data_IF_507064297494
#
_entry.id   IF_507064297494
#
_cell.length_a   1.000
_cell.length_b   1.000
_cell.length_c   1.000
_cell.angle_alpha   90.00
_cell.angle_beta   90.00
_cell.angle_gamma   90.00
#
_symmetry.space_group_name_H-M   'P 1'
#
loop_
_entity.id
_entity.type
_entity.pdbx_description
1 polymer ?
#
# COMPACT_ATOMS: atom_id res chain seq x y z
N UNK A 1 6.42 -17.78 -10.78
CA UNK A 1 8.07 -17.62 -10.99
C UNK A 1 7.65 -15.80 -10.52
N UNK A 2 8.93 -15.44 -9.55
CA UNK A 2 8.46 -14.32 -9.43
C UNK A 2 9.00 -13.17 -10.37
N UNK A 3 7.68 -12.39 -10.82
CA UNK A 3 7.80 -11.40 -11.52
C UNK A 3 8.46 -9.68 -11.19
N UNK A 4 8.54 -9.73 -9.84
CA UNK A 4 9.72 -8.30 -9.86
C UNK A 4 10.58 -8.63 -8.85
N UNK A 5 10.49 -9.16 -7.97
CA UNK A 5 11.98 -9.60 -7.07
C UNK A 5 12.45 -10.65 -8.08
N UNK A 6 13.52 -10.29 -8.96
CA UNK A 6 14.53 -11.02 -9.50
C UNK A 6 16.37 -10.98 -9.27
N UNK A 7 16.40 -10.84 -8.37
CA UNK A 7 17.86 -10.54 -7.22
C UNK A 7 17.69 -12.39 -6.69
N UNK A 8 18.92 -12.22 -6.76
CA UNK A 8 18.83 -14.05 -5.92
C UNK A 8 18.94 -14.16 -4.81
N UNK A 9 17.68 -14.86 -4.48
CA UNK A 9 17.36 -14.80 -2.65
C UNK A 9 18.62 -15.14 -1.85
N UNK A 10 19.81 -15.29 -2.22
CA UNK A 10 21.20 -15.42 -1.34
C UNK A 10 21.94 -14.50 -1.08
N UNK A 11 21.33 -13.45 -1.79
CA UNK A 11 22.49 -11.90 -1.88
C UNK A 11 21.48 -11.60 -1.24
N UNK A 12 20.09 -11.39 -0.69
CA UNK A 12 19.29 -10.86 -0.10
C UNK A 12 19.31 -10.93 1.41
N UNK A 13 19.18 -12.31 1.29
CA UNK A 13 19.04 -12.92 3.09
C UNK A 13 20.56 -14.02 3.15
N UNK A 14 21.44 -13.87 2.88
CA UNK A 14 22.51 -14.67 2.82
C UNK A 14 22.32 -15.93 4.53
N UNK A 15 21.85 -15.48 4.80
CA UNK A 15 21.28 -16.71 6.58
C UNK A 15 20.16 -17.59 6.44
N UNK A 16 20.02 -17.94 5.18
CA UNK A 16 18.65 -18.11 5.07
C UNK A 16 19.23 -19.45 3.29
N UNK A 17 19.44 -21.04 4.50
CA UNK A 17 19.95 -21.83 3.48
C UNK A 17 19.23 -22.92 3.63
N UNK A 18 18.96 -23.90 2.12
CA UNK A 18 18.26 -24.92 2.13
C UNK A 18 17.11 -24.93 2.27
N UNK A 19 16.75 -25.49 3.14
CA UNK A 19 15.10 -25.52 3.03
C UNK A 19 14.05 -24.12 3.73
N UNK A 20 14.82 -23.33 4.22
CA UNK A 20 14.39 -22.14 4.47
C UNK A 20 14.53 -20.91 2.66
N UNK A 21 15.61 -21.55 2.09
CA UNK A 21 15.25 -20.59 0.48
C UNK A 21 14.14 -21.36 -0.10
N UNK A 22 14.02 -22.33 0.00
CA UNK A 22 12.80 -23.13 -0.36
C UNK A 22 11.57 -22.26 -0.19
N UNK A 23 11.28 -21.72 1.47
CA UNK A 23 10.41 -21.67 1.87
C UNK A 23 10.43 -20.00 1.85
N UNK A 24 11.26 -19.14 1.59
CA UNK A 24 11.61 -17.93 1.16
C UNK A 24 10.87 -17.62 -0.55
N UNK A 25 11.42 -18.29 -1.43
CA UNK A 25 10.01 -18.68 -2.55
C UNK A 25 9.30 -18.54 -2.84
N UNK A 26 8.80 -19.45 -1.55
CA UNK A 26 7.29 -19.67 -1.65
C UNK A 26 6.43 -18.52 -1.07
N UNK A 27 7.26 -17.70 -0.06
CA UNK A 27 6.89 -16.63 0.70
C UNK A 27 6.92 -15.12 -0.74
N UNK A 28 7.77 -15.14 -1.17
CA UNK A 28 7.78 -14.09 -2.56
C UNK A 28 6.74 -14.38 -3.48
N UNK A 29 6.40 -15.78 -3.80
CA UNK A 29 5.45 -15.49 -5.36
C UNK A 29 4.43 -15.12 -4.55
N UNK A 30 3.76 -15.54 -3.13
CA UNK A 30 2.52 -15.11 -2.57
C UNK A 30 3.00 -13.45 -2.09
N UNK A 31 3.79 -12.94 -1.62
CA UNK A 31 3.74 -11.80 -1.78
C UNK A 31 3.26 -11.31 -2.67
N UNK A 32 3.69 -11.37 -3.72
CA UNK A 32 3.61 -10.60 -4.90
C UNK A 32 2.09 -11.32 -5.51
N UNK A 33 1.50 -12.49 -5.41
CA UNK A 33 0.09 -12.52 -5.92
C UNK A 33 -1.04 -11.59 -5.04
N UNK A 34 -0.39 -11.82 -4.05
CA UNK A 34 -1.23 -10.54 -2.78
C UNK A 34 -1.24 -9.50 -3.42
N UNK A 35 0.32 -8.55 -3.40
CA UNK A 35 0.23 -7.32 -4.34
C UNK A 35 -0.72 -7.44 -5.82
N UNK A 36 -0.76 -8.26 -6.63
CA UNK A 36 -1.41 -8.51 -7.78
C UNK A 36 -2.92 -8.06 -7.53
N UNK A 37 -3.03 -8.48 -6.41
CA UNK A 37 -4.71 -9.09 -6.48
C UNK A 37 -5.33 -7.63 -5.39
N UNK A 38 -4.36 -7.48 -4.93
CA UNK A 38 -4.98 -5.76 -4.05
C UNK A 38 -4.66 -4.45 -5.29
N UNK A 39 -3.51 -4.69 -6.50
CA UNK A 39 -3.28 -3.33 -7.47
C UNK A 39 -3.68 -3.96 -8.29
N UNK A 40 -4.48 -3.93 -8.64
CA UNK A 40 -5.15 -4.54 -10.18
C UNK A 40 -4.26 -3.88 -11.33
N UNK A 41 -3.95 -2.99 -11.31
CA UNK A 41 -3.29 -1.64 -12.01
C UNK A 41 -2.14 -2.04 -12.42
N UNK A 42 -1.22 -2.17 -11.15
CA UNK A 42 0.13 -2.06 -10.51
C UNK A 42 0.75 -2.07 -12.07
N UNK A 43 0.69 -3.65 -12.88
CA UNK A 43 1.09 -3.77 -14.05
C UNK A 43 1.59 -2.86 -14.63
N UNK A 44 0.36 -2.18 -15.38
CA UNK A 44 0.71 -0.96 -16.19
C UNK A 44 0.78 0.04 -15.55
N UNK A 45 1.21 0.34 -14.85
CA UNK A 45 1.67 1.52 -13.72
C UNK A 45 3.70 1.43 -13.85
N UNK A 46 3.54 -0.01 -13.75
CA UNK A 46 4.89 -0.03 -13.67
C UNK A 46 5.83 0.60 -14.81
N UNK A 47 4.72 -0.71 -16.38
CA UNK A 47 5.16 -0.21 -17.51
C UNK A 47 4.72 0.95 -18.25
N UNK A 48 4.23 1.47 -17.87
CA UNK A 48 4.05 3.20 -17.43
C UNK A 48 5.09 4.26 -17.06
N UNK A 49 5.81 3.74 -16.16
CA UNK A 49 7.02 4.28 -15.70
C UNK A 49 6.28 4.94 -14.74
N UNK A 50 5.07 5.22 -14.36
CA UNK A 50 4.26 5.80 -13.37
C UNK A 50 5.05 5.14 -11.90
N UNK A 51 5.15 3.87 -11.51
CA UNK A 51 6.01 3.19 -10.29
C UNK A 51 7.11 2.72 -10.78
N UNK A 52 8.23 2.42 -9.38
CA UNK A 52 9.51 2.03 -10.39
C UNK A 52 9.36 0.25 -9.74
N UNK A 53 9.68 -0.37 -10.94
CA UNK A 53 9.53 -1.62 -10.45
C UNK A 53 10.67 -2.16 -8.94
N UNK A 54 11.36 -1.59 -8.83
CA UNK A 54 12.53 -1.95 -7.71
C UNK A 54 11.64 -1.31 -6.53
N UNK A 55 10.67 0.14 -6.33
CA UNK A 55 10.10 -0.11 -5.21
C UNK A 55 9.18 -1.20 -5.36
N UNK A 56 8.33 -1.97 -5.94
CA UNK A 56 7.90 -3.10 -6.16
C UNK A 56 8.98 -4.43 -5.25
N UNK A 57 9.78 -4.22 -6.10
CA UNK A 57 10.82 -5.49 -5.27
C UNK A 57 10.67 -5.41 -3.80
N UNK A 58 11.23 -4.05 -3.99
CA UNK A 58 11.93 -3.62 -2.44
C UNK A 58 10.55 -4.05 -0.95
N UNK A 59 9.38 -3.73 -1.68
CA UNK A 59 7.87 -4.34 -0.76
C UNK A 59 8.01 -5.38 -0.47
N UNK A 60 7.83 -6.17 -1.64
CA UNK A 60 7.99 -8.23 -1.60
C UNK A 60 9.33 -8.16 -0.75
N UNK A 61 10.13 -7.33 -0.55
CA UNK A 61 11.39 -8.20 0.23
C UNK A 61 11.23 -7.59 1.92
N UNK A 62 10.58 -6.79 1.95
CA UNK A 62 10.21 -6.19 3.63
C UNK A 62 9.10 -6.88 3.85
N UNK A 63 8.03 -7.47 3.03
CA UNK A 63 6.93 -8.80 3.62
C UNK A 63 7.87 -9.60 3.93
N UNK A 64 8.52 -10.13 3.02
CA UNK A 64 9.38 -11.78 2.95
C UNK A 64 10.34 -11.53 4.29
N UNK A 65 11.24 -10.31 4.50
CA UNK A 65 11.71 -10.21 5.24
C UNK A 65 11.01 -10.12 6.65
N UNK A 66 10.27 -9.53 7.23
CA UNK A 66 9.64 -9.71 8.41
C UNK A 66 9.13 -11.35 8.61
N UNK A 67 8.09 -12.29 7.59
CA UNK A 67 7.82 -12.91 7.61
C UNK A 67 9.02 -14.37 8.13
N UNK A 68 9.91 -13.68 7.56
CA UNK A 68 11.24 -14.94 7.94
C UNK A 68 11.79 -14.40 9.20
N UNK A 69 11.73 -12.71 9.74
CA UNK A 69 12.01 -13.05 10.81
C UNK A 69 11.34 -13.48 12.48
N UNK A 70 9.76 -13.02 11.71
CA UNK A 70 8.79 -13.40 12.43
C UNK A 70 9.22 -15.20 12.78
N UNK A 71 9.42 -15.81 12.46
CA UNK A 71 9.81 -16.99 11.87
C UNK A 71 10.74 -17.53 12.68
N UNK A 72 12.12 -16.81 12.62
CA UNK A 72 13.20 -17.46 12.91
C UNK A 72 13.46 -17.04 14.54
N UNK A 73 12.28 -15.83 15.08
CA UNK A 73 11.85 -15.43 16.70
C UNK A 73 10.76 -16.23 17.10
N UNK A 74 10.71 -17.88 16.57
CA UNK A 74 9.45 -18.52 16.98
C UNK A 74 7.94 -17.77 17.17
N UNK A 75 7.88 -16.38 16.23
CA UNK A 75 6.28 -15.72 16.30
C UNK A 75 6.02 -14.59 17.28
N UNK A 76 7.76 -14.62 18.14
CA UNK A 76 7.22 -13.57 19.00
C UNK A 76 7.90 -12.39 19.05
N UNK A 77 6.63 -11.33 18.68
CA UNK A 77 6.51 -10.12 18.45
C UNK A 77 7.54 -8.91 19.27
N UNK A 78 6.89 -9.10 20.45
CA UNK A 78 7.95 -8.32 21.77
C UNK A 78 8.06 -8.67 22.70
N UNK A 79 9.18 -8.63 23.37
CA UNK A 79 9.71 -9.06 24.54
C UNK A 79 9.24 -7.96 25.94
N UNK A 80 7.53 -7.83 26.01
CA UNK A 80 7.45 -6.82 27.33
C UNK A 80 7.62 -7.06 28.83
N UNK A 81 8.60 -6.72 28.87
CA UNK A 81 8.46 -6.89 30.53
C UNK A 81 8.11 -5.85 31.03
N UNK A 82 7.22 -6.21 32.36
CA UNK A 82 7.19 -5.80 33.64
C UNK A 82 8.65 -6.01 34.20
N UNK A 83 8.82 -7.25 34.27
CA UNK A 83 10.33 -7.79 33.96
C UNK A 83 10.08 -9.27 33.76
N UNK A 84 9.21 -9.33 32.24
CA UNK A 84 8.70 -10.05 31.11
C UNK A 84 7.30 -10.67 30.62
N UNK A 85 6.85 -9.87 29.83
CA UNK A 85 5.45 -10.21 28.56
C UNK A 85 5.99 -11.06 27.75
N UNK A 86 5.90 -12.32 27.37
CA UNK A 86 5.72 -12.77 26.48
C UNK A 86 4.08 -12.99 25.94
N UNK A 87 3.75 -11.43 24.91
CA UNK A 87 2.96 -11.40 24.41
C UNK A 87 2.86 -12.29 22.48
N UNK A 88 2.03 -13.14 21.92
CA UNK A 88 1.94 -13.58 21.26
C UNK A 88 0.67 -12.73 20.09
N UNK A 89 1.25 -11.88 19.88
CA UNK A 89 0.19 -11.20 19.13
C UNK A 89 -0.34 -11.94 17.48
N UNK A 90 -1.45 -11.78 17.55
CA UNK A 90 -2.21 -12.13 16.29
C UNK A 90 -2.73 -10.89 15.63
N UNK A 91 -2.46 -10.16 16.29
CA UNK A 91 -2.71 -8.64 15.63
C UNK A 91 -1.68 -7.43 15.57
N UNK A 92 -1.61 -6.97 14.40
CA UNK A 92 -0.84 -5.78 14.08
C UNK A 92 -0.63 -5.49 12.42
N UNK A 93 -1.78 -5.52 12.09
CA UNK A 93 -1.92 -4.84 10.42
C UNK A 93 -3.39 -5.41 10.24
N UNK A 94 -3.89 -5.13 8.86
CA UNK A 94 -5.10 -5.12 8.25
C UNK A 94 -4.91 -6.69 7.49
N UNK A 95 -5.40 -7.43 8.48
CA UNK A 95 -5.01 -8.70 8.08
C UNK A 95 -4.43 -9.86 9.31
N UNK A 96 -5.07 -10.36 10.74
CA UNK A 96 -4.90 -10.47 11.80
C UNK A 96 -4.57 -12.09 11.72
N UNK A 97 -4.12 -12.69 10.82
CA UNK A 97 -3.79 -14.18 10.74
C UNK A 97 -2.92 -14.66 9.48
N UNK A 98 -2.75 -13.39 8.33
CA UNK A 98 -1.64 -13.24 7.27
C UNK A 98 -0.42 -12.89 7.91
N UNK A 99 0.83 -14.07 7.73
CA UNK A 99 1.93 -13.70 8.10
C UNK A 99 2.11 -12.58 7.04
N UNK A 100 2.04 -12.87 5.41
CA UNK A 100 2.10 -11.42 4.85
C UNK A 100 1.21 -10.77 4.93
N UNK A 101 1.58 -9.16 5.44
CA UNK A 101 0.87 -8.27 5.27
C UNK A 101 1.55 -7.04 4.47
N UNK A 102 0.88 -5.96 4.17
CA UNK A 102 1.66 -5.23 3.52
C UNK A 102 1.29 -3.85 5.17
N UNK A 103 1.60 -3.06 5.61
CA UNK A 103 2.00 -1.74 6.30
C UNK A 103 1.39 -0.87 5.55
N UNK A 104 1.06 0.17 6.59
CA UNK A 104 0.46 1.40 5.72
C UNK A 104 1.28 1.97 5.34
N UNK A 105 2.40 2.18 5.30
CA UNK A 105 3.83 3.05 4.32
C UNK A 105 3.84 2.45 3.17
N UNK A 106 3.69 0.95 3.15
CA UNK A 106 3.91 0.08 1.92
C UNK A 106 2.54 0.05 0.83
N UNK A 107 1.21 0.23 1.95
CA UNK A 107 0.33 0.89 1.11
C UNK A 107 -0.02 2.04 0.10
N UNK A 108 0.45 3.06 0.89
CA UNK A 108 0.80 5.03 0.38
C UNK A 108 2.14 4.34 -0.66
N UNK A 109 3.07 3.88 -0.56
CA UNK A 109 3.87 3.79 -1.95
C UNK A 109 3.69 2.93 -3.15
N UNK A 110 2.74 1.80 -2.91
CA UNK A 110 2.18 1.61 -3.91
C UNK A 110 0.48 1.86 -4.50
N UNK A 111 0.27 2.93 -3.60
CA UNK A 111 -1.13 3.70 -3.84
C UNK A 111 -0.98 4.60 -4.84
N UNK A 112 -2.07 4.45 -6.12
CA UNK A 112 -1.47 5.60 -6.65
C UNK A 112 -1.51 7.04 -6.13
N UNK A 113 -1.22 8.01 -6.13
CA UNK A 113 -0.97 9.77 -6.10
C UNK A 113 -2.74 9.76 -6.39
N UNK A 114 -3.63 10.32 -5.12
CA UNK A 114 -4.51 10.91 -5.92
C UNK A 114 -4.70 11.60 -6.48
N UNK A 115 -4.78 12.16 -8.08
CA UNK A 115 -4.55 13.05 -8.39
C UNK A 115 -5.95 13.93 -8.06
N UNK A 116 -6.17 14.94 -6.82
CA UNK A 116 -6.69 16.26 -6.43
C UNK A 116 -6.74 16.89 -7.70
N UNK A 117 -7.92 16.09 -8.36
CA UNK A 117 -8.23 17.50 -9.90
C UNK A 117 -9.72 17.01 -10.15
N UNK A 118 -10.77 17.47 -9.51
CA UNK A 118 -11.92 17.90 -9.59
C UNK A 118 -12.31 18.55 -8.72
N UNK A 119 -11.63 19.97 -9.27
CA UNK A 119 -12.62 21.37 -8.66
C UNK A 119 -13.63 21.27 -9.73
N UNK A 120 -14.83 21.10 -9.21
CA UNK A 120 -16.13 22.07 -10.52
C UNK A 120 -16.47 22.88 -9.99
N UNK A 121 -15.56 23.98 -10.76
CA UNK A 121 -16.59 25.20 -10.95
C UNK A 121 -17.82 25.40 -11.56
N UNK A 122 -18.68 25.34 -10.64
CA UNK A 122 -20.19 25.72 -11.20
C UNK A 122 -20.11 26.95 -11.53
N UNK A 123 -20.67 27.55 -12.70
CA UNK A 123 -20.72 28.81 -12.95
C UNK A 123 -22.13 29.43 -12.47
N UNK A 124 -21.72 29.75 -11.45
CA UNK A 124 -23.28 30.63 -11.11
C UNK A 124 -24.04 31.45 -11.95
N UNK A 125 -25.07 30.60 -12.33
CA UNK A 125 -26.09 31.52 -13.18
C UNK A 125 -25.94 32.75 -12.93
N UNK A 126 -25.64 34.19 -13.55
CA UNK A 126 -25.74 35.58 -12.75
C UNK A 126 -27.06 35.58 -13.44
N UNK A 127 -28.37 35.96 -12.59
CA UNK A 127 -29.51 36.28 -12.69
C UNK A 127 -29.47 37.43 -14.00
N UNK A 128 -30.10 37.78 -14.94
CA UNK A 128 -30.41 39.04 -15.69
C UNK A 128 -30.30 40.23 -14.96
N UNK A 129 -30.27 41.13 -15.44
CA UNK A 129 -30.43 42.48 -14.77
C UNK A 129 -32.20 42.41 -14.94
N UNK A 130 -32.44 42.48 -13.93
CA UNK A 130 -34.59 43.00 -13.98
C UNK A 130 -33.85 44.96 -14.06
N UNK A 131 -34.60 44.90 -15.14
CA UNK A 131 -34.88 46.14 -15.94
C UNK A 131 -36.31 46.45 -15.14
N UNK A 132 -36.45 47.27 -13.69
CA UNK A 132 -37.33 47.68 -13.46
C UNK A 132 -37.98 48.93 -13.83
N UNK A 133 -39.04 48.65 -14.82
CA UNK A 133 -39.97 49.10 -15.34
C UNK A 133 -41.13 49.43 -14.03
N UNK A 134 -41.56 50.75 -13.76
CA UNK A 134 -42.77 51.11 -13.17
C UNK A 134 -42.21 52.04 -11.80
N UNK A 135 -42.01 52.77 -11.88
CA UNK A 135 -42.18 53.98 -10.69
C UNK A 135 -43.32 55.22 -11.41
N UNK A 136 -44.97 54.48 -11.17
CA UNK A 136 -45.47 55.97 -11.19
C UNK A 136 -45.39 56.71 -9.74
N UNK A 137 -46.41 57.84 -9.63
CA UNK A 137 -46.55 58.13 -8.77
C UNK A 137 -45.55 59.32 -8.31
N UNK A 138 -45.87 60.60 -8.23
CA UNK A 138 -46.73 61.65 -7.98
C UNK A 138 -46.71 63.16 -8.50
N UNK A 139 -47.95 64.47 -9.23
CA UNK A 139 -48.19 65.04 -8.84
C UNK A 139 -47.31 66.23 -8.28
N UNK A 140 -47.61 67.05 -8.54
CA UNK A 140 -48.81 68.02 -9.21
C UNK A 140 -48.59 68.74 -10.50
#
# INVERSE_FOLDING_TARGET
MAMWLKDNLEDIWPDVAGADLTYATRMVERAEKIIQARFPTLETRVKDGQLDAAVVAGVVEDMVTRVLDRRSRGGLDKLSYPEVQMEWSDSGGLGSGSLLYLTTDELVLLSPPVSEGAFSIRPRRSSPPHYGEGQRWYRW
#
